data_IF_647157209605
#
_entry.id   IF_647157209605
#
_cell.length_a   1.000
_cell.length_b   1.000
_cell.length_c   1.000
_cell.angle_alpha   90.00
_cell.angle_beta   90.00
_cell.angle_gamma   90.00
#
_symmetry.space_group_name_H-M   'P 1'
#
loop_
_entity.id
_entity.type
_entity.pdbx_description
1 polymer ?
#
# COMPACT_ATOMS: atom_id res chain seq x y z
N UNK A 1 12.65 -17.46 3.60
CA UNK A 1 13.35 -16.67 2.77
C UNK A 1 14.41 -15.89 3.40
N UNK A 2 15.65 -15.48 3.03
CA UNK A 2 16.56 -14.36 3.66
C UNK A 2 16.61 -13.46 2.83
N UNK A 3 16.17 -12.28 3.20
CA UNK A 3 15.90 -10.92 2.67
C UNK A 3 17.39 -10.19 3.04
N UNK A 4 18.43 -9.63 1.77
CA UNK A 4 19.37 -8.51 2.30
C UNK A 4 18.55 -7.19 2.65
N UNK A 5 17.85 -6.33 2.17
CA UNK A 5 17.23 -5.04 1.93
C UNK A 5 15.64 -4.79 2.57
N UNK A 6 15.37 -6.02 3.05
CA UNK A 6 13.99 -6.27 3.66
C UNK A 6 13.77 -6.96 4.89
N UNK A 7 13.07 -6.80 5.98
CA UNK A 7 13.09 -7.76 6.96
C UNK A 7 11.11 -8.33 6.85
N UNK A 8 11.02 -9.85 7.01
CA UNK A 8 9.58 -10.07 6.86
C UNK A 8 9.39 -10.81 8.02
N UNK A 9 8.18 -10.21 9.06
CA UNK A 9 7.72 -10.89 9.99
C UNK A 9 6.32 -11.13 9.74
N UNK A 10 6.17 -12.49 10.51
CA UNK A 10 4.77 -12.96 10.60
C UNK A 10 4.48 -13.40 11.85
N UNK A 11 3.27 -12.49 12.59
CA UNK A 11 2.76 -12.84 13.49
C UNK A 11 1.61 -12.55 13.72
N UNK A 12 0.48 -13.32 14.23
CA UNK A 12 -0.42 -12.90 14.85
C UNK A 12 -1.68 -12.35 13.17
N UNK A 13 -1.63 -13.37 12.46
CA UNK A 13 -2.45 -13.25 10.39
C UNK A 13 -1.59 -11.52 10.38
N UNK A 14 -0.97 -11.36 10.89
CA UNK A 14 -0.12 -9.80 10.06
C UNK A 14 1.16 -10.46 9.46
N UNK A 15 1.48 -9.72 8.08
CA UNK A 15 3.08 -9.74 7.86
C UNK A 15 3.44 -7.92 8.05
N UNK A 16 4.48 -8.07 8.69
CA UNK A 16 5.10 -6.78 8.81
C UNK A 16 6.40 -6.63 7.70
N UNK A 17 6.15 -5.71 6.58
CA UNK A 17 7.07 -5.66 5.77
C UNK A 17 7.89 -4.14 5.97
N UNK A 18 9.21 -4.66 6.08
CA UNK A 18 9.92 -3.53 6.62
C UNK A 18 11.13 -3.18 5.69
N UNK A 19 11.61 -2.17 5.11
CA UNK A 19 12.68 -2.01 4.22
C UNK A 19 13.70 -1.80 4.97
N UNK A 20 14.84 -2.00 5.24
CA UNK A 20 16.06 -2.40 5.96
C UNK A 20 17.46 -1.76 5.37
N UNK A 21 17.25 -0.65 4.66
CA UNK A 21 17.99 0.23 4.05
C UNK A 21 18.07 1.54 4.72
N UNK A 22 18.54 1.83 5.72
CA UNK A 22 18.68 3.01 6.92
C UNK A 22 19.61 3.99 6.33
N UNK A 23 20.84 2.86 6.16
CA UNK A 23 22.00 4.09 5.78
C UNK A 23 21.80 4.84 4.33
N UNK A 24 20.52 4.49 3.82
CA UNK A 24 20.25 5.26 2.75
C UNK A 24 19.32 5.29 2.63
N UNK A 25 18.68 6.00 3.60
CA UNK A 25 17.59 6.03 3.45
C UNK A 25 15.75 5.23 3.18
N UNK A 26 16.70 4.53 3.25
CA UNK A 26 15.48 3.23 2.61
C UNK A 26 15.21 3.42 1.17
N UNK A 27 16.14 3.86 0.35
CA UNK A 27 16.13 4.33 -1.35
C UNK A 27 16.24 2.63 -1.40
N UNK A 28 15.18 2.78 -2.78
CA UNK A 28 14.91 1.50 -3.92
C UNK A 28 15.95 1.10 -4.64
N UNK A 29 16.64 0.22 -4.61
CA UNK A 29 17.09 -0.15 -5.78
C UNK A 29 16.60 -1.77 -6.33
N UNK A 30 17.03 -1.80 -7.77
CA UNK A 30 16.31 -2.93 -8.04
C UNK A 30 16.25 -4.43 -7.41
N UNK A 31 17.81 -4.54 -6.60
CA UNK A 31 17.60 -6.06 -5.74
C UNK A 31 16.52 -5.82 -4.32
N UNK A 32 16.32 -4.33 -3.79
CA UNK A 32 14.82 -4.26 -2.74
C UNK A 32 13.84 -4.51 -3.56
N UNK A 33 13.40 -4.17 -5.29
CA UNK A 33 11.95 -4.33 -5.76
C UNK A 33 11.86 -5.70 -5.95
N UNK A 34 13.22 -6.86 -6.45
CA UNK A 34 13.01 -8.11 -6.83
C UNK A 34 12.29 -8.98 -5.26
N UNK A 35 13.13 -8.28 -4.14
CA UNK A 35 13.11 -9.24 -2.58
C UNK A 35 11.72 -8.57 -2.08
N UNK A 36 11.24 -7.45 -2.32
CA UNK A 36 9.65 -6.86 -2.13
C UNK A 36 8.59 -7.88 -3.36
N UNK A 37 9.33 -7.89 -4.51
CA UNK A 37 7.99 -8.99 -5.51
C UNK A 37 7.89 -10.03 -4.91
N UNK A 38 9.21 -10.77 -4.41
CA UNK A 38 9.18 -12.17 -3.80
C UNK A 38 8.26 -12.41 -2.48
N UNK A 39 8.36 -11.64 -1.38
CA UNK A 39 7.89 -11.64 -0.50
C UNK A 39 5.90 -11.14 -0.44
N UNK A 40 5.85 -10.15 -1.39
CA UNK A 40 4.39 -10.39 -1.58
C UNK A 40 3.78 -11.08 -2.48
N UNK A 41 4.65 -12.20 -2.98
CA UNK A 41 4.43 -13.40 -3.79
C UNK A 41 3.91 -14.34 -2.46
N UNK A 42 4.74 -14.38 -1.75
CA UNK A 42 4.47 -15.32 -0.34
C UNK A 42 3.79 -14.51 0.59
N UNK A 43 3.47 -13.81 0.60
CA UNK A 43 2.21 -13.30 1.51
C UNK A 43 0.82 -13.97 1.21
N UNK A 44 0.94 -13.46 -0.52
CA UNK A 44 -0.52 -13.78 -1.02
C UNK A 44 -0.43 -15.25 -1.36
N UNK A 45 0.25 -16.04 -0.95
CA UNK A 45 -0.59 -17.37 -1.31
C UNK A 45 -0.30 -17.88 0.26
N UNK A 46 0.31 -17.40 1.38
CA UNK A 46 0.07 -17.79 2.86
C UNK A 46 -1.55 -17.03 3.42
N UNK A 47 -1.95 -18.40 3.37
CA UNK A 47 -3.78 -18.09 3.99
C UNK A 47 -3.78 -17.89 5.67
N UNK A 48 -2.47 -17.68 6.06
CA UNK A 48 -2.86 -17.48 7.51
C UNK A 48 -2.89 -16.04 7.64
N UNK A 49 -2.24 -15.45 6.62
CA UNK A 49 -2.09 -13.33 6.56
C UNK A 49 -2.69 -13.38 6.01
N UNK A 50 -3.61 -12.24 7.36
CA UNK A 50 -5.35 -11.77 6.70
C UNK A 50 -4.81 -9.69 6.32
N UNK A 51 -3.64 -9.71 6.64
CA UNK A 51 -3.08 -7.89 6.73
C UNK A 51 -2.00 -7.87 6.81
N UNK A 52 -1.08 -6.74 6.02
CA UNK A 52 -0.09 -6.65 5.96
C UNK A 52 -0.07 -5.13 6.07
N UNK A 53 0.96 -5.00 7.54
CA UNK A 53 1.77 -3.30 7.82
C UNK A 53 3.28 -3.75 7.41
N UNK A 54 3.35 -2.23 6.62
CA UNK A 54 4.70 -1.86 5.43
C UNK A 54 5.21 -0.46 5.68
N UNK A 55 6.35 -0.63 6.29
CA UNK A 55 7.11 0.38 7.12
C UNK A 55 8.76 0.40 6.44
N UNK A 56 9.36 1.03 6.95
CA UNK A 56 11.09 1.56 6.80
C UNK A 56 11.38 1.60 8.11
N UNK A 57 13.02 0.86 7.98
CA UNK A 57 13.59 0.68 9.05
C UNK A 57 14.11 1.97 9.72
N UNK A 58 14.02 2.19 11.17
CA UNK A 58 14.59 3.52 11.80
C UNK A 58 14.02 4.75 11.45
N UNK A 59 14.35 6.23 12.05
CA UNK A 59 13.22 7.10 12.34
C UNK A 59 13.37 8.17 11.63
N UNK A 60 14.19 7.64 10.04
CA UNK A 60 14.02 9.14 8.77
C UNK A 60 13.45 8.77 7.99
N UNK A 61 13.59 7.51 7.80
CA UNK A 61 12.50 7.49 6.43
C UNK A 61 11.54 6.32 6.58
N UNK A 62 10.50 6.35 5.64
CA UNK A 62 10.14 5.16 5.34
C UNK A 62 10.89 5.23 4.12
N UNK A 63 10.41 5.31 2.78
CA UNK A 63 11.38 5.42 1.62
C UNK A 63 11.66 6.39 0.84
N UNK A 64 12.97 7.10 1.07
CA UNK A 64 13.33 8.39 0.20
C UNK A 64 13.42 8.20 -0.81
N UNK A 65 12.70 7.28 -1.85
CA UNK A 65 13.19 7.50 -3.22
C UNK A 65 13.67 6.14 -4.16
N UNK A 66 14.03 6.08 -5.24
CA UNK A 66 14.70 5.33 -6.12
C UNK A 66 16.38 5.88 -5.58
N UNK A 67 16.47 4.75 -5.77
CA UNK A 67 18.30 4.51 -5.65
C UNK A 67 18.90 5.62 -7.39
N UNK A 68 19.42 6.75 -6.93
CA UNK A 68 20.00 7.73 -7.85
C UNK A 68 21.14 7.04 -8.60
N UNK A 69 21.95 6.33 -7.95
CA UNK A 69 22.91 5.62 -9.19
C UNK A 69 22.57 4.57 -9.63
N UNK A 70 21.75 3.56 -9.95
CA UNK A 70 20.81 2.64 -11.05
C UNK A 70 20.24 3.42 -11.66
N UNK A 71 19.53 4.67 -11.40
CA UNK A 71 18.77 5.78 -12.15
C UNK A 71 19.42 6.41 -13.45
N UNK A 72 20.54 7.09 -12.92
CA UNK A 72 21.36 7.52 -13.73
C UNK A 72 22.14 7.21 -15.03
N UNK A 73 22.03 5.31 -14.58
CA UNK A 73 22.83 4.65 -15.28
C UNK A 73 21.41 4.30 -16.87
N UNK A 74 20.18 4.84 -16.75
CA UNK A 74 19.30 4.72 -17.97
C UNK A 74 18.90 5.29 -18.87
N UNK A 75 19.15 4.39 -20.01
CA UNK A 75 18.29 5.69 -21.04
C UNK A 75 17.16 5.48 -21.14
N UNK A 76 16.69 5.43 -22.83
CA UNK A 76 15.26 5.24 -22.27
C UNK A 76 14.39 4.20 -22.89
N UNK A 77 15.47 3.05 -23.29
CA UNK A 77 15.14 1.49 -23.28
C UNK A 77 14.76 1.09 -21.98
N UNK A 78 15.79 0.55 -21.67
CA UNK A 78 16.20 0.40 -19.87
C UNK A 78 15.46 1.53 -19.05
N UNK A 79 15.38 2.79 -19.18
CA UNK A 79 14.47 3.35 -17.98
C UNK A 79 13.00 2.63 -18.26
N UNK A 80 12.20 2.50 -19.33
CA UNK A 80 11.40 2.11 -19.58
C UNK A 80 11.27 0.39 -19.10
N UNK A 81 11.83 -0.47 -18.96
CA UNK A 81 11.91 -1.59 -18.31
C UNK A 81 12.18 -1.49 -17.05
N UNK A 82 12.95 -0.43 -16.50
CA UNK A 82 13.22 -0.35 -14.99
C UNK A 82 11.99 0.33 -14.41
N UNK A 83 10.91 1.39 -14.90
CA UNK A 83 9.51 1.58 -14.75
C UNK A 83 8.44 0.49 -14.41
N UNK A 84 8.31 -0.16 -15.44
CA UNK A 84 7.66 -1.70 -15.76
C UNK A 84 8.19 -2.14 -14.42
N UNK A 85 9.05 -2.69 -13.94
CA UNK A 85 9.43 -3.68 -13.10
C UNK A 85 8.83 -3.30 -11.95
N UNK A 86 9.01 -1.94 -11.30
CA UNK A 86 8.41 -1.17 -10.74
C UNK A 86 7.32 -0.96 -10.35
N UNK A 87 6.24 -0.56 -11.70
CA UNK A 87 4.97 -0.68 -11.59
C UNK A 87 4.08 -2.50 -11.40
N UNK A 88 5.15 -3.17 -11.93
CA UNK A 88 4.48 -4.77 -11.99
C UNK A 88 4.56 -4.81 -10.34
N UNK A 89 5.37 -3.88 -9.66
CA UNK A 89 5.41 -4.69 -7.79
C UNK A 89 4.70 -3.70 -6.96
N UNK A 90 4.48 -2.81 -7.66
CA UNK A 90 3.42 -1.81 -6.99
C UNK A 90 2.11 -2.33 -7.41
N UNK A 91 1.48 -2.83 -8.28
CA UNK A 91 0.09 -3.47 -8.87
C UNK A 91 0.32 -4.94 -8.21
N UNK A 92 1.28 -5.55 -7.47
CA UNK A 92 1.42 -6.98 -6.55
C UNK A 92 0.60 -6.23 -5.47
N UNK A 93 1.10 -5.38 -4.97
CA UNK A 93 1.16 -4.88 -3.76
C UNK A 93 -0.46 -4.00 -3.86
N UNK A 94 -1.49 -3.42 -4.80
CA UNK A 94 -2.35 -3.11 -4.59
C UNK A 94 -3.56 -4.24 -4.49
N UNK A 95 -2.86 -5.39 -5.79
CA UNK A 95 -4.19 -6.50 -6.44
C UNK A 95 -3.66 -7.35 -5.44
N UNK A 96 -3.35 -7.19 -3.87
CA UNK A 96 -3.08 -8.48 -3.30
C UNK A 96 -3.93 -9.52 -3.24
N UNK A 97 -5.12 -8.92 -2.84
CA UNK A 97 -6.49 -9.48 -1.87
C UNK A 97 -6.00 -9.57 -0.87
N UNK A 98 -5.28 -8.73 0.06
CA UNK A 98 -5.00 -8.42 1.44
C UNK A 98 -4.91 -7.25 1.53
N UNK A 99 -5.35 -6.20 2.83
CA UNK A 99 -5.30 -4.87 2.97
C UNK A 99 -3.91 -4.66 3.26
N UNK A 100 -3.22 -3.96 2.63
CA UNK A 100 -1.44 -3.43 2.79
C UNK A 100 -2.05 -1.84 3.71
N UNK A 101 -1.29 -2.07 4.52
CA UNK A 101 -0.81 -0.58 5.39
C UNK A 101 0.15 -0.15 5.77
N UNK A 102 0.44 0.89 5.03
CA UNK A 102 1.82 1.71 4.96
C UNK A 102 1.41 2.38 6.34
N UNK A 103 2.69 2.73 7.04
CA UNK A 103 3.13 3.29 8.51
C UNK A 103 4.49 3.92 7.67
N UNK A 104 3.98 5.30 7.37
CA UNK A 104 5.06 6.14 7.35
C UNK A 104 5.75 6.92 8.30
N UNK A 105 7.03 6.08 8.50
CA UNK A 105 7.48 6.85 9.94
C UNK A 105 8.66 7.91 9.57
N UNK A 106 8.33 8.36 8.03
CA UNK A 106 9.61 9.53 7.76
C UNK A 106 9.56 10.19 6.35
N UNK A 107 10.52 10.83 5.54
CA UNK A 107 10.58 10.85 4.58
C UNK A 107 9.79 9.56 3.66
N UNK A 108 8.98 10.20 2.41
CA UNK A 108 7.66 9.16 1.68
C UNK A 108 8.23 10.50 0.20
N UNK A 109 9.22 9.70 -0.42
CA UNK A 109 9.48 10.87 -1.76
C UNK A 109 9.65 9.86 -2.72
N UNK A 110 8.79 10.43 -3.97
CA UNK A 110 9.06 9.33 -5.52
C UNK A 110 8.41 8.40 -4.83
N UNK A 111 9.64 7.04 -5.19
CA UNK A 111 9.34 5.73 -5.66
C UNK A 111 8.83 5.36 -4.11
N UNK A 112 8.92 6.12 -3.22
CA UNK A 112 8.29 5.60 -1.38
C UNK A 112 6.97 6.19 -1.43
N UNK A 113 6.68 7.77 -2.28
CA UNK A 113 5.39 7.76 -2.05
C UNK A 113 4.62 7.16 -2.87
N UNK A 114 5.06 7.03 -3.99
CA UNK A 114 4.08 5.97 -4.61
C UNK A 114 3.79 4.39 -4.26
N UNK A 115 5.08 3.83 -3.79
CA UNK A 115 4.41 2.40 -3.08
C UNK A 115 3.79 2.50 -2.05
N UNK A 116 3.77 3.82 -1.25
CA UNK A 116 3.00 4.63 -0.24
C UNK A 116 1.10 4.19 -0.71
N UNK A 117 0.83 4.55 -1.73
CA UNK A 117 -0.10 5.55 -2.73
C UNK A 117 -0.60 3.69 -3.10
N UNK A 118 -0.10 2.85 -3.65
CA UNK A 118 -0.39 1.32 -3.99
C UNK A 118 -0.82 0.79 -2.59
N UNK A 119 -0.28 1.40 -1.43
CA UNK A 119 -0.81 0.23 -0.47
C UNK A 119 -2.57 1.11 -0.21
N UNK A 120 -3.13 -0.17 0.32
CA UNK A 120 -4.70 0.26 0.97
C UNK A 120 -4.69 1.20 1.49
N UNK A 121 -4.34 1.72 2.32
CA UNK A 121 -4.21 2.95 3.57
C UNK A 121 -2.76 3.05 3.83
N UNK A 122 -2.70 4.55 4.36
CA UNK A 122 -1.57 5.54 4.82
C UNK A 122 -1.77 5.74 6.44
N UNK A 123 -1.02 5.86 7.26
CA UNK A 123 -0.76 6.24 8.12
C UNK A 123 0.45 6.99 8.06
N UNK A 124 0.31 8.45 8.74
CA UNK A 124 1.90 8.74 8.94
C UNK A 124 2.33 9.31 10.29
N UNK A 125 3.63 8.69 10.77
CA UNK A 125 3.61 9.90 11.66
C UNK A 125 4.18 11.65 11.68
N UNK A 126 3.41 12.33 12.65
CA UNK A 126 3.64 13.81 12.51
C UNK A 126 4.62 14.64 12.13
N UNK A 127 6.06 13.84 12.06
CA UNK A 127 7.18 14.48 11.32
C UNK A 127 7.46 13.60 9.78
N UNK A 128 6.59 12.81 9.30
CA UNK A 128 6.60 12.35 8.11
C UNK A 128 6.77 13.49 6.78
N UNK A 129 7.10 13.22 5.62
CA UNK A 129 7.48 14.32 4.69
C UNK A 129 6.71 13.71 3.77
N UNK A 130 6.10 13.90 2.72
CA UNK A 130 5.62 13.24 1.62
C UNK A 130 5.76 14.10 0.11
N UNK A 131 6.06 13.51 -0.88
CA UNK A 131 6.21 13.91 -2.22
C UNK A 131 6.87 13.66 -3.39
N UNK A 132 6.71 14.16 -4.55
CA UNK A 132 7.37 13.31 -5.82
C UNK A 132 8.00 14.69 -6.53
N UNK A 133 9.49 14.76 -6.17
CA UNK A 133 10.48 15.44 -6.40
C UNK A 133 11.01 15.06 -7.84
N UNK A 134 10.85 14.10 -8.73
CA UNK A 134 11.04 13.56 -9.64
C UNK A 134 11.53 14.87 -10.90
N UNK A 135 10.94 16.02 -10.73
CA UNK A 135 11.10 17.01 -11.99
C UNK A 135 12.48 17.48 -11.78
N UNK A 136 12.92 17.49 -10.28
CA UNK A 136 13.92 17.92 -10.27
C UNK A 136 15.20 17.60 -10.33
N UNK A 137 14.90 16.09 -10.95
CA UNK A 137 16.34 15.43 -11.77
C UNK A 137 16.02 15.38 -12.62
N UNK A 138 14.60 15.85 -13.90
CA UNK A 138 14.72 16.15 -15.13
C UNK A 138 14.00 14.50 -15.56
N UNK A 139 13.84 14.19 -14.28
CA UNK A 139 12.31 13.07 -14.79
C UNK A 139 11.15 13.15 -14.51
N UNK A 140 10.26 11.74 -14.59
CA UNK A 140 8.48 12.25 -13.85
C UNK A 140 8.64 11.16 -13.10
N UNK A 141 7.85 10.95 -11.91
CA UNK A 141 7.42 9.81 -11.07
C UNK A 141 7.32 8.80 -12.10
N UNK A 142 7.82 7.53 -11.83
CA UNK A 142 8.04 6.60 -12.86
C UNK A 142 7.30 5.21 -12.59
N UNK A 143 6.45 4.95 -11.12
CA UNK A 143 6.43 3.69 -10.80
C UNK A 143 4.71 3.85 -10.82
N UNK A 144 4.04 5.12 -10.74
CA UNK A 144 2.90 5.13 -11.17
C UNK A 144 1.85 6.40 -10.49
N UNK A 145 2.78 7.40 -9.70
CA UNK A 145 2.99 8.33 -8.95
C UNK A 145 2.20 9.50 -10.00
N UNK A 146 1.95 9.94 -11.56
CA UNK A 146 1.13 10.46 -12.07
C UNK A 146 -0.28 10.03 -12.07
N UNK A 147 0.24 9.03 -11.79
CA UNK A 147 -1.72 8.21 -12.16
C UNK A 147 -2.79 7.72 -10.73
N UNK A 148 -1.60 7.40 -9.44
CA UNK A 148 -2.67 7.26 -8.55
C UNK A 148 -2.50 8.31 -7.65
N UNK A 149 -1.62 9.67 -7.91
CA UNK A 149 -2.05 10.88 -7.15
C UNK A 149 -3.13 11.49 -6.91
N UNK A 150 -3.42 11.75 -8.78
CA UNK A 150 -4.62 12.48 -9.11
C UNK A 150 -5.86 11.68 -8.59
N UNK A 151 -6.00 10.78 -9.01
CA UNK A 151 -6.93 9.82 -8.43
C UNK A 151 -7.01 9.97 -7.07
N UNK A 152 -6.60 9.84 -5.66
CA UNK A 152 -6.09 10.09 -4.42
C UNK A 152 -6.91 11.71 -3.84
N UNK A 153 -6.01 13.08 -4.58
CA UNK A 153 -5.89 13.83 -4.16
C UNK A 153 -7.22 14.98 -5.11
N UNK A 154 -6.77 14.63 -6.04
CA UNK A 154 -7.91 15.52 -7.21
C UNK A 154 -6.51 16.19 -8.05
N UNK A 155 -6.68 16.31 -9.52
CA UNK A 155 -5.80 16.38 -10.42
C UNK A 155 -4.96 17.97 -9.58
N UNK A 156 -5.67 19.18 -9.47
CA UNK A 156 -5.04 19.94 -8.70
C UNK A 156 -4.17 20.01 -8.41
N UNK A 157 -4.33 19.43 -6.68
CA UNK A 157 -3.01 18.86 -5.94
C UNK A 157 -2.16 18.55 -6.72
N UNK A 158 -1.97 17.11 -7.47
CA UNK A 158 -1.28 16.33 -7.49
C UNK A 158 -0.43 17.16 -9.30
N UNK A 159 -1.12 17.82 -9.64
CA UNK A 159 0.17 18.83 -10.45
C UNK A 159 0.84 19.82 -9.49
N UNK A 160 0.36 20.61 -8.88
CA UNK A 160 1.24 21.12 -7.47
C UNK A 160 2.50 20.52 -7.20
N UNK A 161 2.29 19.41 -7.02
CA UNK A 161 3.12 18.26 -6.04
C UNK A 161 3.81 17.78 -7.08
N UNK A 162 3.61 17.27 -8.22
CA UNK A 162 4.30 16.71 -9.06
C UNK A 162 5.20 17.62 -10.07
N UNK A 163 4.74 18.68 -10.22
CA UNK A 163 5.37 20.29 -11.35
C UNK A 163 6.74 20.87 -9.90
N UNK A 164 6.28 21.51 -9.23
CA UNK A 164 6.91 21.75 -8.18
C UNK A 164 7.88 20.99 -7.38
N UNK A 165 7.58 19.58 -7.37
CA UNK A 165 8.29 18.90 -6.73
C UNK A 165 8.71 18.71 -5.29
N UNK A 166 7.63 19.36 -4.54
CA UNK A 166 7.68 20.03 -3.15
C UNK A 166 6.86 19.02 -2.66
N UNK A 167 8.00 18.72 -0.93
CA UNK A 167 7.37 17.99 -0.46
C UNK A 167 6.43 18.71 0.66
N UNK A 168 5.27 18.04 1.46
CA UNK A 168 4.17 18.59 1.84
C UNK A 168 4.33 17.88 3.72
N UNK A 169 3.90 18.18 4.69
CA UNK A 169 4.18 17.27 5.92
C UNK A 169 2.68 16.25 5.90
N UNK A 170 2.83 15.65 7.00
CA UNK A 170 1.90 14.60 7.07
C UNK A 170 0.43 15.45 7.42
N UNK A 171 0.30 16.35 8.23
CA UNK A 171 -0.94 17.23 8.32
C UNK A 171 -1.48 17.93 7.10
N UNK A 172 -0.85 18.37 6.08
CA UNK A 172 -1.40 18.59 4.76
C UNK A 172 -1.67 17.29 3.99
N UNK A 173 -1.25 16.30 4.04
CA UNK A 173 -1.14 14.72 3.10
C UNK A 173 -2.52 14.35 3.66
N UNK A 174 -2.84 14.44 5.37
CA UNK A 174 -4.11 14.06 5.67
C UNK A 174 -5.20 14.92 5.57
N UNK A 175 -4.96 16.51 5.14
CA UNK A 175 -5.75 17.21 4.89
C UNK A 175 -6.76 17.31 3.47
N UNK A 176 -5.53 16.50 2.16
CA UNK A 176 -5.77 16.93 0.92
C UNK A 176 -6.01 15.32 0.77
N UNK A 177 -6.78 13.92 2.09
CA UNK A 177 -6.79 12.70 1.53
C UNK A 177 -5.89 11.74 1.04
N UNK A 178 -4.61 12.39 1.26
CA UNK A 178 -3.22 11.68 0.53
C UNK A 178 -2.66 10.49 1.97
N UNK A 179 -3.40 10.57 2.97
CA UNK A 179 -2.64 10.43 4.47
C UNK A 179 -4.07 9.92 4.68
N UNK A 180 -4.63 8.84 5.62
CA UNK A 180 -5.67 8.63 6.22
C UNK A 180 -5.91 8.90 7.50
N UNK A 181 -4.92 9.10 8.25
CA UNK A 181 -4.55 9.18 10.03
C UNK A 181 -3.16 9.79 9.65
N UNK A 182 -3.02 10.69 10.71
CA UNK A 182 -1.65 11.41 11.77
C UNK A 182 -1.39 10.68 12.91
N UNK A 183 -0.42 10.22 13.28
CA UNK A 183 -0.29 9.91 14.86
C UNK A 183 1.50 10.45 15.45
N UNK A 184 1.97 10.40 16.57
CA UNK A 184 2.73 10.32 16.62
C UNK A 184 3.44 9.19 16.75
N UNK A 185 5.14 9.70 16.22
CA UNK A 185 5.75 8.20 15.75
C UNK A 185 5.34 6.98 16.89
N UNK A 186 5.80 7.33 17.63
CA UNK A 186 5.25 5.91 18.84
C UNK A 186 4.07 5.25 18.62
N UNK A 187 3.16 5.72 18.39
CA UNK A 187 2.05 5.11 18.15
C UNK A 187 1.53 4.79 16.75
N UNK A 188 2.52 5.12 15.98
CA UNK A 188 1.77 4.69 14.31
C UNK A 188 2.07 2.97 14.09
N UNK A 189 2.69 2.11 14.53
CA UNK A 189 2.56 0.77 14.47
C UNK A 189 1.24 0.40 15.12
N UNK A 190 1.59 0.76 16.38
CA UNK A 190 0.45 0.52 17.43
C UNK A 190 -1.05 0.96 16.64
N UNK A 191 -1.40 1.59 15.88
CA UNK A 191 -2.35 2.32 15.32
C UNK A 191 -2.67 1.16 14.24
N UNK A 192 -1.48 0.97 13.45
CA UNK A 192 -1.90 0.08 12.38
C UNK A 192 -2.11 -1.17 12.78
N UNK A 193 -1.65 -1.91 13.47
CA UNK A 193 -2.03 -3.11 14.35
C UNK A 193 -3.48 -3.22 15.03
N UNK A 194 -4.13 -1.81 15.63
CA UNK A 194 -5.61 -1.73 15.89
C UNK A 194 -6.22 -2.00 14.69
N UNK A 195 -6.06 -1.10 13.80
CA UNK A 195 -6.90 -1.04 12.32
C UNK A 195 -6.69 -2.55 12.14
N UNK A 196 -5.87 -3.24 11.57
CA UNK A 196 -5.38 -4.88 11.39
C UNK A 196 -6.42 -5.79 12.33
N UNK A 197 -6.17 -5.35 13.55
CA UNK A 197 -7.73 -6.47 14.10
C UNK A 197 -8.94 -6.17 14.26
N UNK A 198 -8.90 -4.95 13.50
CA UNK A 198 -10.60 -4.88 13.07
C UNK A 198 -11.07 -5.51 12.11
N UNK A 199 -9.93 -5.17 10.98
CA UNK A 199 -9.89 -6.37 9.64
C UNK A 199 -9.85 -7.25 9.67
N UNK A 200 -8.93 -8.03 10.25
CA UNK A 200 -8.83 -9.45 11.10
C UNK A 200 -10.13 -10.14 11.40
N UNK A 201 -10.73 -9.62 12.09
CA UNK A 201 -12.41 -9.79 12.87
C UNK A 201 -13.20 -10.40 11.80
N UNK A 202 -12.93 -9.45 10.55
CA UNK A 202 -14.02 -9.79 9.58
C UNK A 202 -13.74 -11.05 8.69
N UNK A 203 -14.79 -11.59 7.75
CA UNK A 203 -14.63 -12.81 7.47
C UNK A 203 -13.88 -12.35 5.71
N UNK A 204 -12.52 -13.07 5.72
CA UNK A 204 -11.35 -12.53 4.84
C UNK A 204 -12.08 -12.57 2.91
N UNK A 205 -12.76 -13.59 2.89
CA UNK A 205 -13.42 -13.43 1.41
C UNK A 205 -14.18 -11.89 1.10
N UNK A 206 -15.04 -11.73 2.42
CA UNK A 206 -15.45 -10.83 2.01
C UNK A 206 -14.66 -9.36 2.33
N UNK A 207 -13.97 -9.09 2.95
CA UNK A 207 -12.97 -8.60 2.77
C UNK A 207 -11.75 -7.96 1.53
N UNK A 208 -11.79 -9.89 1.26
CA UNK A 208 -11.21 -9.76 -0.28
C UNK A 208 -12.18 -9.21 -1.57
N UNK A 209 -13.11 -9.39 -1.50
CA UNK A 209 -14.33 -9.08 -2.75
C UNK A 209 -14.86 -7.11 -2.48
N UNK A 210 -14.88 -7.23 -1.18
CA UNK A 210 -14.48 -5.51 -1.18
C UNK A 210 -14.13 -4.57 -1.98
N UNK A 211 -12.60 -4.80 -1.22
CA UNK A 211 -10.96 -4.36 -1.80
C UNK A 211 -11.42 -4.70 -3.38
N UNK A 212 -11.72 -5.79 -4.12
CA UNK A 212 -11.57 -5.76 -5.24
C UNK A 212 -13.19 -5.14 -6.09
N UNK A 213 -14.34 -5.03 -5.20
CA UNK A 213 -15.09 -3.94 -6.14
C UNK A 213 -14.87 -2.59 -5.92
N UNK A 214 -14.10 -1.71 -4.81
CA UNK A 214 -13.82 -0.82 -5.01
C UNK A 214 -12.30 -0.37 -5.43
N UNK A 215 -11.79 -1.50 -5.59
CA UNK A 215 -10.10 -0.84 -6.91
C UNK A 215 -10.64 -1.33 -8.29
N UNK A 216 -11.57 -2.31 -8.62
CA UNK A 216 -11.52 -2.58 -9.96
C UNK A 216 -12.67 -1.17 -10.37
N UNK A 217 -13.78 -0.90 -9.11
CA UNK A 217 -14.74 -0.03 -9.57
C UNK A 217 -14.48 1.38 -9.95
N UNK A 218 -13.42 1.40 -9.69
CA UNK A 218 -12.73 2.98 -9.59
C UNK A 218 -11.85 3.33 -11.22
N UNK A 219 -11.91 2.34 -11.80
CA UNK A 219 -11.71 2.27 -13.30
C UNK A 219 -12.02 1.70 -14.38
N UNK A 220 -13.61 1.98 -13.86
CA UNK A 220 -14.86 1.44 -14.40
C UNK A 220 -15.65 2.58 -14.74
N UNK A 221 -16.44 2.34 -15.82
CA UNK A 221 -18.13 3.23 -15.65
C UNK A 221 -19.02 3.07 -13.97
N UNK A 222 -19.39 3.82 -13.98
CA UNK A 222 -20.76 3.81 -12.34
C UNK A 222 -21.30 2.41 -12.49
N UNK A 223 -21.61 2.37 -14.14
CA UNK A 223 -22.98 1.44 -14.26
C UNK A 223 -22.36 -0.06 -14.35
N UNK A 224 -20.77 0.01 -15.25
CA UNK A 224 -20.08 -1.69 -15.20
C UNK A 224 -19.33 -1.55 -13.24
N UNK A 225 -19.16 -0.87 -12.72
CA UNK A 225 -18.89 -1.03 -11.19
C UNK A 225 -20.01 -1.58 -10.38
N UNK A 226 -21.10 -0.76 -10.61
CA UNK A 226 -22.53 -1.83 -10.11
C UNK A 226 -22.51 -3.16 -10.36
N UNK A 227 -22.42 -3.07 -11.23
CA UNK A 227 -22.58 -4.72 -12.02
C UNK A 227 -21.52 -5.76 -11.55
N UNK A 228 -19.97 -5.34 -11.55
CA UNK A 228 -18.94 -6.05 -10.90
C UNK A 228 -19.18 -6.07 -9.30
N UNK A 229 -20.00 -5.43 -8.48
CA UNK A 229 -20.22 -5.33 -6.94
C UNK A 229 -21.43 -6.25 -6.64
N UNK A 230 -22.45 -6.20 -7.85
CA UNK A 230 -23.01 -6.97 -7.38
C UNK A 230 -22.90 -8.92 -7.94
N UNK A 231 -21.89 -9.22 -8.76
CA UNK A 231 -21.19 -10.41 -9.02
C UNK A 231 -20.58 -10.40 -8.02
N UNK A 232 -19.91 -10.01 -6.99
CA UNK A 232 -19.17 -10.23 -6.11
C UNK A 232 -20.09 -10.40 -5.03
N UNK A 233 -21.39 -9.60 -4.63
CA UNK A 233 -22.16 -9.95 -3.65
C UNK A 233 -22.61 -11.15 -3.77
N UNK A 234 -22.80 -11.76 -4.88
CA UNK A 234 -23.74 -13.02 -5.43
C UNK A 234 -22.34 -14.01 -4.80
N UNK A 235 -21.52 -14.17 -5.09
CA UNK A 235 -20.11 -14.80 -4.63
C UNK A 235 -19.86 -14.61 -3.48
N UNK A 236 -19.55 -14.06 -2.42
CA UNK A 236 -19.65 -13.54 -1.46
C UNK A 236 -21.21 -14.24 -0.43
N UNK A 237 -22.34 -13.94 -1.15
CA UNK A 237 -23.18 -15.15 -0.38
C UNK A 237 -23.13 -16.47 -0.35
N UNK A 238 -22.64 -16.76 -1.37
CA UNK A 238 -22.09 -18.98 -1.66
C UNK A 238 -21.06 -19.18 -0.55
N UNK A 239 -21.04 -18.19 0.45
CA UNK A 239 -19.44 -18.68 1.43
C UNK A 239 -20.01 -19.02 2.84
N UNK A 240 -19.28 -20.17 3.17
CA UNK A 240 -19.44 -20.95 4.85
C UNK A 240 -19.47 -19.42 5.52
N UNK A 241 -18.88 -18.68 5.57
CA UNK A 241 -18.76 -17.49 6.53
C UNK A 241 -19.95 -15.96 6.25
N UNK A 242 -20.24 -16.39 5.04
CA UNK A 242 -21.66 -15.83 5.15
C UNK A 242 -22.51 -16.05 5.96
N UNK A 243 -23.13 -17.81 5.90
CA UNK A 243 -23.92 -18.29 6.77
C UNK A 243 -23.36 -17.78 7.75
N UNK A 244 -22.30 -18.16 8.77
CA UNK A 244 -21.93 -18.13 9.92
C UNK A 244 -22.14 -16.34 10.40
N UNK A 245 -21.66 -15.59 9.66
CA UNK A 245 -21.89 -14.17 10.02
C UNK A 245 -23.50 -13.68 10.28
N UNK A 246 -24.24 -14.55 9.48
CA UNK A 246 -25.33 -13.65 9.42
C UNK A 246 -26.19 -14.52 10.93
N UNK A 247 -25.79 -15.85 11.13
CA UNK A 247 -26.18 -16.99 12.02
C UNK A 247 -25.86 -16.38 13.08
N UNK A 248 -24.53 -15.66 13.62
CA UNK A 248 -23.87 -15.40 14.71
C UNK A 248 -25.06 -13.79 15.04
N UNK A 249 -25.15 -13.22 13.99
CA UNK A 249 -25.64 -11.91 14.05
C UNK A 249 -27.10 -11.72 14.79
N UNK A 250 -27.70 -12.80 14.25
CA UNK A 250 -29.44 -13.14 14.52
C UNK A 250 -29.45 -13.75 15.87
N UNK A 251 -28.01 -14.74 16.23
CA UNK A 251 -27.90 -15.30 17.78
C UNK A 251 -27.29 -14.50 18.28
N UNK A 252 -26.84 -13.07 18.24
CA UNK A 252 -26.23 -12.01 19.17
C UNK A 252 -24.75 -12.61 19.70
N UNK A 253 -24.29 -13.43 18.69
CA UNK A 253 -22.77 -14.08 19.57
C UNK A 253 -21.92 -13.50 18.63
N UNK A 254 -20.39 -13.86 18.64
CA UNK A 254 -19.32 -13.49 18.01
C UNK A 254 -19.36 -14.53 16.84
N UNK A 255 -18.88 -14.19 15.96
CA UNK A 255 -18.97 -15.19 14.40
C UNK A 255 -17.45 -15.35 14.41
N UNK A 256 -17.79 -16.74 13.94
CA UNK A 256 -16.12 -17.86 14.05
C UNK A 256 -15.88 -17.73 12.14
N UNK A 257 -15.01 -16.80 11.67
CA UNK A 257 -14.98 -17.24 10.10
C UNK A 257 -13.88 -17.51 9.95
N UNK A 258 -13.59 -18.83 8.80
CA UNK A 258 -13.00 -19.72 8.04
C UNK A 258 -12.53 -19.30 6.85
N UNK A 259 -12.91 -18.34 6.23
CA UNK A 259 -12.18 -17.57 4.32
C UNK A 259 -12.78 -18.82 4.16
N UNK A 260 -13.89 -19.37 3.50
CA UNK A 260 -14.58 -20.41 2.99
C UNK A 260 -15.92 -19.89 2.82
#
# INVERSE_FOLDING_TARGET
MNFENILLEKKNSIAYVTINRPKVLNALNMATMEELRAAFHDIKSDMAIRVVIFTGAGEKAFIAGADISELSENDAVSGKEYTHRGQNVLNLIENLGKPVIACINGFALGGGCEIAMACTMRLASENAKLGQPEVKLGIIPGYGGTQRLPRLVGKGLAMQMVLAGEMITAQEAHRIGLVNEVTIAAELIPRAEAIAAKIIANAPLAVQYAMEAVNKGMEMTLTEGLYLEAVLFAVACATEDKQEGTTAFLEKRAAAFKGK
#
